data_IF_921755495679
#
_entry.id   IF_921755495679
#
_cell.length_a   1.000
_cell.length_b   1.000
_cell.length_c   1.000
_cell.angle_alpha   90.00
_cell.angle_beta   90.00
_cell.angle_gamma   90.00
#
_symmetry.space_group_name_H-M   'P 1'
#
loop_
_entity.id
_entity.type
_entity.pdbx_description
1 polymer ?
#
# COMPACT_ATOMS: atom_id res chain seq x y z
N UNK A 1 62.29 -5.15 -32.30
CA UNK A 1 60.64 -4.71 -32.89
C UNK A 1 60.29 -4.98 -31.62
N UNK A 2 59.89 -3.39 -31.15
CA UNK A 2 58.64 -3.40 -30.35
C UNK A 2 57.57 -3.80 -30.27
N UNK A 3 57.18 -4.63 -29.95
CA UNK A 3 55.28 -5.43 -29.68
C UNK A 3 54.56 -4.70 -29.01
N UNK A 4 54.61 -3.48 -29.04
CA UNK A 4 53.53 -2.62 -28.02
C UNK A 4 51.93 -2.73 -28.43
N UNK A 5 51.35 -3.74 -28.39
CA UNK A 5 49.71 -3.63 -28.31
C UNK A 5 49.11 -2.53 -28.40
N UNK A 6 48.10 -2.24 -29.08
CA UNK A 6 47.46 -0.60 -29.19
C UNK A 6 46.62 -1.02 -28.07
N UNK A 7 46.64 -0.04 -26.74
CA UNK A 7 45.65 0.32 -25.65
C UNK A 7 44.43 0.71 -26.67
N UNK A 8 43.76 -0.03 -26.25
CA UNK A 8 42.10 -0.27 -26.60
C UNK A 8 41.74 1.59 -26.48
N UNK A 9 41.49 2.11 -27.03
CA UNK A 9 40.44 3.50 -26.56
C UNK A 9 39.26 2.87 -25.52
N UNK A 10 39.48 3.37 -24.36
CA UNK A 10 38.23 3.07 -23.25
C UNK A 10 37.21 3.89 -24.50
N UNK A 11 36.26 3.36 -24.82
CA UNK A 11 35.09 4.09 -25.11
C UNK A 11 34.90 5.03 -23.96
N UNK A 12 34.10 6.26 -24.35
CA UNK A 12 33.81 6.85 -23.32
C UNK A 12 31.88 6.48 -22.83
N UNK A 13 32.04 5.93 -21.80
CA UNK A 13 30.79 5.59 -21.61
C UNK A 13 30.09 6.30 -21.15
N UNK A 14 28.72 6.59 -21.85
CA UNK A 14 27.79 7.29 -21.35
C UNK A 14 27.44 7.59 -19.76
N UNK A 15 27.71 8.43 -19.11
CA UNK A 15 27.34 8.93 -17.71
C UNK A 15 26.09 9.27 -17.85
N UNK A 16 25.06 8.97 -16.22
CA UNK A 16 24.03 9.81 -16.25
C UNK A 16 23.18 9.94 -16.80
N UNK A 17 23.16 8.57 -17.73
CA UNK A 17 21.79 8.21 -19.06
C UNK A 17 20.35 8.47 -18.20
N UNK A 18 19.10 8.27 -19.22
CA UNK A 18 17.82 8.17 -18.93
C UNK A 18 17.66 7.28 -19.78
N UNK A 19 17.02 5.92 -19.50
CA UNK A 19 16.27 5.40 -20.31
C UNK A 19 15.18 5.48 -20.54
N UNK A 20 14.43 5.78 -21.29
CA UNK A 20 13.05 6.33 -21.81
C UNK A 20 12.00 5.11 -23.08
N UNK A 21 12.11 4.23 -21.71
CA UNK A 21 11.27 2.91 -22.37
C UNK A 21 9.31 2.68 -23.10
N UNK A 22 9.11 3.19 -24.28
CA UNK A 22 7.84 2.92 -24.21
C UNK A 22 7.67 1.98 -25.12
N UNK A 23 6.22 1.31 -24.52
CA UNK A 23 5.90 -0.07 -25.25
C UNK A 23 4.84 0.13 -26.17
N UNK A 24 5.54 -0.13 -27.28
CA UNK A 24 5.41 -0.44 -28.57
C UNK A 24 4.38 -1.37 -29.22
N UNK A 25 3.65 -2.21 -27.93
CA UNK A 25 3.15 -3.30 -28.16
C UNK A 25 2.13 -3.88 -29.30
N UNK A 26 1.28 -4.18 -29.71
CA UNK A 26 -0.10 -4.38 -30.59
C UNK A 26 -1.33 -3.87 -29.53
N UNK A 27 -1.27 -3.80 -28.38
CA UNK A 27 -2.35 -3.04 -27.98
C UNK A 27 -2.73 -2.08 -28.12
N UNK A 28 -1.07 -1.11 -28.19
CA UNK A 28 -0.93 0.08 -28.36
C UNK A 28 -1.33 1.06 -29.83
N UNK A 29 -1.70 -0.01 -30.82
CA UNK A 29 -1.65 0.25 -32.11
C UNK A 29 -2.76 1.36 -32.41
N UNK A 30 -2.70 2.40 -33.26
CA UNK A 30 -3.64 3.57 -33.10
C UNK A 30 -4.07 4.27 -31.82
N UNK A 31 -3.84 4.30 -30.88
CA UNK A 31 -4.57 4.26 -29.35
C UNK A 31 -3.91 6.15 -29.18
N UNK A 32 -5.01 6.50 -30.18
CA UNK A 32 -4.37 8.31 -29.69
C UNK A 32 -4.36 8.70 -28.44
N UNK A 33 -5.00 8.22 -27.18
CA UNK A 33 -4.76 8.44 -25.99
C UNK A 33 -3.70 7.82 -25.36
N UNK A 34 -3.29 6.95 -25.23
CA UNK A 34 -2.03 6.49 -24.84
C UNK A 34 -0.84 7.20 -26.03
N UNK A 35 -0.58 7.16 -27.21
CA UNK A 35 0.06 8.06 -28.15
C UNK A 35 0.53 9.66 -27.56
N UNK A 36 -0.75 9.86 -27.29
CA UNK A 36 -0.85 11.55 -26.65
C UNK A 36 0.43 11.92 -25.61
N UNK A 37 0.13 10.97 -24.29
CA UNK A 37 0.97 10.75 -23.24
C UNK A 37 2.11 10.42 -23.17
N UNK A 38 2.43 9.09 -24.27
CA UNK A 38 3.75 9.15 -24.47
C UNK A 38 4.45 10.41 -25.15
N UNK A 39 4.19 11.11 -26.08
CA UNK A 39 4.45 12.21 -26.53
C UNK A 39 4.86 13.65 -25.62
N UNK A 40 3.64 13.76 -24.85
CA UNK A 40 3.62 14.94 -23.45
C UNK A 40 4.88 14.49 -22.83
N UNK A 41 5.00 13.23 -22.12
CA UNK A 41 5.65 12.59 -21.52
C UNK A 41 7.31 12.64 -21.93
N UNK A 42 7.43 12.61 -23.16
CA UNK A 42 8.84 12.62 -23.91
C UNK A 42 8.94 14.31 -24.13
N UNK A 43 8.18 14.75 -24.15
CA UNK A 43 8.60 16.57 -24.64
C UNK A 43 8.94 17.12 -22.98
N UNK A 44 8.17 16.79 -22.23
CA UNK A 44 8.78 17.05 -20.55
C UNK A 44 10.16 16.92 -20.53
N UNK A 45 10.08 15.44 -20.86
CA UNK A 45 12.06 14.93 -20.53
C UNK A 45 12.78 15.33 -21.43
N UNK A 46 12.36 15.93 -22.62
CA UNK A 46 13.36 16.89 -23.83
C UNK A 46 13.73 18.07 -22.99
N UNK A 47 12.45 19.07 -21.94
CA UNK A 47 12.49 20.15 -21.81
C UNK A 47 13.65 19.88 -20.50
N UNK A 48 13.17 18.85 -19.87
CA UNK A 48 14.29 18.87 -18.03
C UNK A 48 15.68 18.08 -18.22
N UNK A 49 15.78 17.46 -19.54
CA UNK A 49 17.37 17.13 -19.58
C UNK A 49 17.85 17.12 -21.35
N UNK A 50 19.02 16.94 -21.19
CA UNK A 50 19.78 16.83 -22.52
C UNK A 50 19.28 15.98 -23.47
N UNK A 51 18.97 16.13 -24.76
CA UNK A 51 18.52 14.67 -25.42
C UNK A 51 20.17 13.83 -25.47
N UNK A 52 21.36 14.53 -25.43
CA UNK A 52 22.20 13.31 -25.80
C UNK A 52 22.48 12.55 -24.24
N UNK A 53 21.63 12.81 -23.29
CA UNK A 53 21.68 12.10 -21.84
C UNK A 53 20.18 11.11 -21.92
N UNK A 54 19.22 11.07 -22.56
CA UNK A 54 18.33 10.28 -23.24
C UNK A 54 18.63 8.84 -23.94
N UNK A 55 18.54 8.14 -23.54
CA UNK A 55 18.40 6.69 -24.49
C UNK A 55 16.83 6.17 -24.89
N UNK A 56 16.24 6.57 -26.15
CA UNK A 56 15.02 6.22 -26.71
C UNK A 56 14.78 4.87 -26.80
N UNK A 57 14.23 3.71 -26.33
CA UNK A 57 14.13 2.18 -26.41
C UNK A 57 12.28 2.05 -26.97
N UNK A 58 12.45 1.20 -28.34
CA UNK A 58 10.89 1.44 -27.92
C UNK A 58 10.92 -0.29 -27.43
N UNK A 59 10.28 -0.87 -27.17
CA UNK A 59 9.71 -2.37 -26.89
C UNK A 59 8.53 -3.19 -26.57
N UNK A 60 8.77 -4.24 -27.09
CA UNK A 60 7.61 -5.08 -27.49
C UNK A 60 7.89 -6.42 -27.34
N UNK A 61 7.54 -7.47 -28.26
CA UNK A 61 8.47 -8.92 -28.70
C UNK A 61 10.05 -8.66 -28.46
N UNK A 62 10.02 -7.54 -29.21
CA UNK A 62 11.63 -7.29 -29.47
C UNK A 62 12.01 -5.95 -28.28
N UNK A 63 13.47 -5.51 -27.96
CA UNK A 63 13.36 -4.32 -27.74
C UNK A 63 14.40 -3.51 -29.13
N UNK A 64 14.42 -2.28 -29.08
CA UNK A 64 14.78 -1.49 -30.34
C UNK A 64 15.51 -0.48 -29.59
N UNK A 65 16.38 0.15 -29.73
CA UNK A 65 17.22 1.21 -29.28
C UNK A 65 16.71 2.30 -30.81
N UNK A 66 16.59 3.25 -30.06
CA UNK A 66 16.33 4.49 -32.12
C UNK A 66 16.39 5.64 -31.34
N UNK A 67 16.27 6.31 -32.47
CA UNK A 67 17.03 7.79 -32.18
C UNK A 67 15.12 8.70 -31.79
N UNK A 68 16.23 9.63 -31.62
CA UNK A 68 15.19 10.82 -31.39
C UNK A 68 13.54 10.78 -32.17
N UNK A 69 14.31 11.03 -33.71
CA UNK A 69 13.20 11.27 -34.44
C UNK A 69 12.62 10.01 -35.04
N UNK A 70 13.55 8.72 -34.88
CA UNK A 70 12.76 7.81 -34.87
C UNK A 70 11.17 7.32 -33.46
N UNK A 71 11.59 7.97 -32.46
CA UNK A 71 10.80 7.86 -31.20
C UNK A 71 9.72 8.65 -32.34
N UNK A 72 9.59 9.68 -32.44
CA UNK A 72 8.88 11.13 -32.46
C UNK A 72 7.66 10.59 -34.11
N UNK A 73 8.62 9.82 -35.04
CA UNK A 73 8.15 9.11 -36.02
C UNK A 73 6.93 8.07 -35.33
N UNK A 74 7.64 7.03 -34.81
CA UNK A 74 6.41 6.01 -34.21
C UNK A 74 5.69 6.32 -33.56
N UNK A 75 5.39 7.71 -32.72
CA UNK A 75 4.47 8.50 -32.01
C UNK A 75 3.43 8.63 -32.74
N UNK A 76 4.26 9.80 -33.92
CA UNK A 76 2.91 10.32 -35.00
C UNK A 76 2.14 9.08 -35.89
N UNK A 77 3.39 8.26 -36.20
CA UNK A 77 2.06 6.68 -36.47
C UNK A 77 1.42 6.49 -36.04
N UNK A 78 1.52 6.18 -34.33
CA UNK A 78 1.15 5.38 -33.55
C UNK A 78 1.14 3.91 -33.93
N UNK A 79 2.53 3.73 -33.82
CA UNK A 79 2.90 2.13 -34.73
C UNK A 79 3.19 1.48 -33.16
N UNK A 80 1.95 0.44 -33.11
CA UNK A 80 2.79 -0.65 -32.36
C UNK A 80 2.49 -1.90 -32.63
N UNK A 81 3.33 -3.00 -32.43
CA UNK A 81 3.03 -4.25 -32.49
C UNK A 81 3.62 -5.43 -31.76
N UNK A 82 2.93 -6.63 -32.33
CA UNK A 82 3.76 -7.51 -31.42
C UNK A 82 2.72 -7.48 -29.52
N UNK A 83 3.52 -8.73 -29.29
CA UNK A 83 3.25 -8.79 -28.00
C UNK A 83 3.74 -8.15 -26.94
N UNK A 84 3.45 -8.34 -25.70
CA UNK A 84 4.43 -7.38 -24.39
C UNK A 84 5.37 -8.35 -23.56
N UNK A 85 6.68 -7.92 -23.27
CA UNK A 85 7.78 -8.42 -23.09
C UNK A 85 8.87 -7.64 -22.51
N UNK A 86 8.54 -7.36 -21.33
CA UNK A 86 8.99 -6.18 -19.86
C UNK A 86 10.43 -6.99 -19.73
N UNK A 87 10.79 -8.56 -20.06
CA UNK A 87 12.11 -9.11 -19.78
C UNK A 87 12.95 -8.44 -20.79
N UNK A 88 13.02 -8.00 -21.94
CA UNK A 88 13.34 -7.33 -22.90
C UNK A 88 14.02 -6.14 -22.30
N UNK A 89 13.42 -5.22 -21.39
CA UNK A 89 13.59 -3.76 -20.71
C UNK A 89 14.83 -4.72 -19.80
N UNK A 90 14.19 -5.55 -18.89
CA UNK A 90 15.17 -6.12 -17.62
C UNK A 90 16.31 -6.37 -17.99
N UNK A 91 16.65 -7.31 -19.57
CA UNK A 91 17.70 -7.66 -20.18
C UNK A 91 18.39 -6.46 -20.72
N UNK A 92 18.12 -5.61 -21.24
CA UNK A 92 18.92 -4.54 -22.32
C UNK A 92 19.58 -3.88 -20.51
N UNK A 93 18.83 -3.32 -19.55
CA UNK A 93 19.40 -2.78 -18.55
C UNK A 93 20.43 -3.73 -17.86
N UNK A 94 20.37 -4.54 -17.29
CA UNK A 94 21.41 -5.31 -16.25
C UNK A 94 22.68 -5.73 -17.74
N UNK A 95 22.33 -6.20 -18.73
CA UNK A 95 23.51 -5.85 -19.61
C UNK A 95 24.60 -5.23 -20.35
N UNK A 96 23.66 -3.66 -19.82
CA UNK A 96 24.51 -2.45 -20.33
C UNK A 96 24.95 -1.44 -19.41
N UNK A 97 24.04 -1.49 -18.50
CA UNK A 97 24.37 -0.77 -17.00
C UNK A 97 25.55 -0.95 -16.17
N UNK A 98 26.33 0.56 -16.22
CA UNK A 98 27.44 0.15 -15.73
C UNK A 98 28.89 -0.65 -17.09
N UNK A 99 28.36 -1.08 -18.09
CA UNK A 99 29.34 -1.42 -19.50
C UNK A 99 29.33 -0.78 -20.92
N UNK A 100 28.31 -0.28 -21.18
CA UNK A 100 27.95 0.72 -22.03
C UNK A 100 27.65 2.03 -21.47
N UNK A 101 26.39 2.29 -20.54
CA UNK A 101 25.97 3.63 -20.34
C UNK A 101 26.20 3.52 -18.62
N UNK A 102 25.70 4.49 -17.57
CA UNK A 102 25.31 4.41 -16.61
C UNK A 102 23.89 5.01 -16.69
N UNK A 103 23.06 4.17 -16.06
CA UNK A 103 21.84 4.76 -15.75
C UNK A 103 21.51 5.46 -14.56
N UNK A 104 20.80 6.84 -14.69
CA UNK A 104 20.69 7.74 -13.62
C UNK A 104 18.92 7.57 -13.30
N UNK A 105 18.18 7.03 -14.56
CA UNK A 105 16.66 6.92 -14.42
C UNK A 105 16.16 6.09 -15.56
N UNK A 106 15.20 5.60 -15.26
CA UNK A 106 14.23 4.58 -16.38
C UNK A 106 13.06 5.19 -16.32
N UNK A 107 12.62 5.42 -17.25
CA UNK A 107 10.65 5.98 -17.30
C UNK A 107 10.86 4.81 -18.64
N UNK A 108 9.93 3.99 -17.88
CA UNK A 108 9.33 2.83 -18.00
C UNK A 108 7.02 2.76 -18.82
N UNK A 109 6.83 3.58 -20.02
CA UNK A 109 5.99 3.66 -20.50
C UNK A 109 4.84 2.51 -20.82
N UNK A 110 3.63 2.05 -20.08
CA UNK A 110 3.16 0.80 -20.79
C UNK A 110 1.28 1.35 -20.80
N UNK A 111 0.64 0.27 -21.52
CA UNK A 111 -0.72 0.12 -21.43
C UNK A 111 -1.09 -0.85 -20.51
N UNK A 112 -0.04 -1.82 -20.88
CA UNK A 112 -0.10 -3.49 -21.10
C UNK A 112 -0.52 -4.16 -19.45
N UNK A 113 -0.39 -4.88 -19.72
CA UNK A 113 -0.22 -6.52 -18.17
C UNK A 113 0.38 -7.89 -19.12
N UNK A 114 1.37 -8.17 -17.88
CA UNK A 114 2.64 -9.20 -18.24
C UNK A 114 1.71 -10.40 -17.31
N UNK A 115 1.88 -11.14 -18.07
CA UNK A 115 1.88 -12.96 -17.17
C UNK A 115 2.35 -12.50 -15.77
N UNK A 116 2.61 -13.76 -14.65
CA UNK A 116 3.37 -13.83 -13.99
C UNK A 116 4.53 -14.55 -14.23
N UNK A 117 4.34 -15.33 -15.18
CA UNK A 117 5.63 -16.30 -15.48
C UNK A 117 6.77 -14.77 -16.12
N UNK A 118 6.18 -13.92 -16.99
CA UNK A 118 7.06 -12.70 -17.29
C UNK A 118 7.58 -11.85 -16.21
N UNK A 119 6.85 -11.63 -15.49
CA UNK A 119 6.86 -10.99 -13.71
C UNK A 119 8.21 -11.56 -13.27
N UNK A 120 7.95 -12.91 -12.99
CA UNK A 120 8.91 -13.69 -12.23
C UNK A 120 10.40 -13.99 -13.00
N UNK A 121 10.08 -13.41 -14.58
CA UNK A 121 11.63 -13.80 -15.06
C UNK A 121 12.33 -12.54 -15.51
N UNK A 122 11.77 -11.01 -15.24
CA UNK A 122 11.91 -9.88 -15.16
C UNK A 122 12.84 -10.24 -13.73
N UNK A 123 12.01 -10.32 -12.42
CA UNK A 123 13.08 -10.57 -11.37
C UNK A 123 14.29 -11.84 -11.49
N UNK A 124 14.07 -12.49 -11.88
CA UNK A 124 15.09 -13.38 -12.18
C UNK A 124 16.60 -12.51 -13.07
N UNK A 125 15.86 -11.96 -13.94
CA UNK A 125 16.97 -11.32 -14.77
C UNK A 125 17.31 -10.16 -14.25
N UNK A 126 17.10 -9.37 -13.18
CA UNK A 126 17.47 -8.15 -12.34
C UNK A 126 18.23 -9.03 -10.88
N UNK A 127 17.77 -10.08 -10.59
CA UNK A 127 18.57 -10.77 -9.73
C UNK A 127 19.87 -11.56 -9.95
N UNK A 128 19.64 -11.89 -11.24
CA UNK A 128 21.12 -13.17 -11.84
C UNK A 128 22.07 -11.27 -12.24
N UNK A 129 21.34 -10.33 -13.11
CA UNK A 129 21.96 -9.39 -13.12
C UNK A 129 23.27 -8.52 -12.44
N UNK A 130 22.86 -8.61 -10.89
CA UNK A 130 23.07 -7.83 -9.99
C UNK A 130 24.40 -8.87 -9.59
N UNK A 131 23.99 -10.42 -8.98
CA UNK A 131 24.98 -11.22 -8.67
C UNK A 131 26.19 -11.68 -9.79
N UNK A 132 25.85 -10.93 -10.91
CA UNK A 132 27.00 -10.64 -11.97
C UNK A 132 27.53 -9.68 -12.62
N UNK A 133 27.10 -8.88 -11.25
CA UNK A 133 27.90 -7.00 -11.13
C UNK A 133 27.39 -6.29 -12.48
N UNK A 134 26.09 -6.13 -12.68
CA UNK A 134 25.42 -5.43 -13.11
C UNK A 134 25.24 -4.38 -12.15
N UNK A 135 25.05 -2.79 -12.74
CA UNK A 135 24.88 -2.09 -11.55
C UNK A 135 23.19 -1.81 -11.46
N UNK A 136 22.51 -2.13 -9.41
CA UNK A 136 21.18 -1.87 -9.70
C UNK A 136 20.76 -0.50 -10.55
N UNK A 137 19.26 -0.74 -11.07
CA UNK A 137 19.18 0.94 -11.26
C UNK A 137 18.62 1.45 -10.43
N UNK A 138 18.90 3.41 -10.15
CA UNK A 138 18.98 3.90 -9.33
C UNK A 138 17.46 4.16 -8.99
N UNK A 139 16.51 4.68 -10.08
CA UNK A 139 15.18 4.97 -10.09
C UNK A 139 14.26 4.46 -11.25
N UNK A 140 13.15 4.68 -10.85
CA UNK A 140 11.87 4.15 -12.23
C UNK A 140 10.56 5.39 -11.85
N UNK A 141 9.98 5.51 -13.11
CA UNK A 141 9.36 6.71 -12.99
C UNK A 141 8.46 5.41 -14.09
N UNK A 142 7.47 4.84 -13.64
CA UNK A 142 6.50 3.95 -14.36
C UNK A 142 4.97 5.07 -14.83
N UNK A 143 5.07 4.85 -16.08
CA UNK A 143 3.79 5.71 -16.28
C UNK A 143 2.74 4.69 -17.22
N UNK A 144 1.81 4.63 -16.51
CA UNK A 144 0.31 3.25 -17.30
C UNK A 144 -0.75 4.69 -17.53
N UNK A 145 -0.42 3.99 -18.94
CA UNK A 145 -1.31 5.05 -20.33
C UNK A 145 -2.05 4.58 -20.62
N UNK A 146 -3.60 4.44 -21.02
CA UNK A 146 -4.48 3.42 -21.15
C UNK A 146 -5.47 3.72 -20.88
N UNK A 147 -6.47 3.33 -22.30
CA UNK A 147 -8.23 3.36 -21.68
C UNK A 147 -8.36 2.13 -20.93
N UNK A 148 -7.60 1.07 -20.97
CA UNK A 148 -8.19 -0.56 -20.34
C UNK A 148 -7.22 -0.13 -18.55
N UNK A 149 -8.09 -0.61 -17.85
CA UNK A 149 -7.24 -0.93 -16.23
C UNK A 149 -6.17 -1.27 -16.21
N UNK A 150 -5.07 -0.82 -16.43
CA UNK A 150 -3.83 -1.69 -16.53
C UNK A 150 -3.25 -2.08 -15.51
N UNK A 151 -3.10 -3.34 -14.99
CA UNK A 151 -2.26 -3.66 -13.60
C UNK A 151 -0.97 -3.29 -13.53
N UNK A 152 -0.28 -3.48 -12.09
CA UNK A 152 0.86 -2.98 -12.33
C UNK A 152 1.86 -4.33 -12.16
N UNK A 153 1.46 -5.22 -13.26
CA UNK A 153 2.43 -6.63 -13.19
C UNK A 153 3.77 -5.89 -14.00
N UNK A 154 3.47 -5.04 -15.74
CA UNK A 154 4.70 -4.68 -15.91
C UNK A 154 5.43 -3.70 -15.33
N UNK A 155 5.00 -3.33 -13.41
CA UNK A 155 5.99 -2.11 -13.05
C UNK A 155 6.71 -3.05 -11.75
N UNK A 156 6.03 -4.01 -11.44
CA UNK A 156 6.43 -4.43 -9.98
C UNK A 156 7.57 -5.12 -10.74
N UNK A 157 8.43 -5.98 -11.58
CA UNK A 157 9.79 -6.24 -11.47
C UNK A 157 10.65 -4.98 -11.33
N UNK A 158 10.65 -3.79 -11.89
CA UNK A 158 11.25 -2.95 -11.74
C UNK A 158 11.24 -1.92 -10.21
N UNK A 159 9.99 -1.66 -10.39
CA UNK A 159 9.66 -0.89 -8.77
C UNK A 159 10.31 -1.42 -7.67
N UNK A 160 10.33 -3.07 -7.62
CA UNK A 160 11.01 -3.75 -6.57
C UNK A 160 12.52 -3.39 -6.49
N UNK A 161 13.14 -3.29 -7.77
CA UNK A 161 14.26 -3.38 -7.94
C UNK A 161 14.91 -1.66 -7.72
N UNK A 162 14.30 -0.86 -7.30
CA UNK A 162 14.92 1.01 -7.34
C UNK A 162 14.32 1.53 -6.73
N UNK A 163 14.26 2.78 -6.56
CA UNK A 163 13.34 4.26 -6.16
C UNK A 163 12.59 4.08 -7.42
N UNK A 164 10.95 4.38 -7.16
CA UNK A 164 9.83 4.38 -7.77
C UNK A 164 8.96 5.74 -7.33
N UNK A 165 8.84 6.10 -8.62
CA UNK A 165 7.36 6.59 -8.58
C UNK A 165 6.42 6.22 -9.87
N UNK A 166 5.52 5.27 -9.31
CA UNK A 166 4.34 5.11 -10.46
C UNK A 166 2.83 6.30 -10.77
N UNK A 167 2.56 6.70 -11.90
CA UNK A 167 1.96 7.41 -12.56
C UNK A 167 0.79 6.88 -13.29
N UNK A 168 -0.37 6.85 -13.05
CA UNK A 168 -2.12 6.76 -13.94
C UNK A 168 -2.05 8.18 -14.49
N UNK A 169 -2.60 8.31 -15.76
CA UNK A 169 -2.86 9.32 -16.47
C UNK A 169 -2.79 10.67 -15.67
N UNK A 170 -1.10 11.23 -15.65
CA UNK A 170 -1.02 12.30 -14.74
C UNK A 170 -0.81 12.78 -13.36
N UNK A 171 -1.67 11.40 -12.82
CA UNK A 171 -1.16 11.31 -11.24
C UNK A 171 -0.43 10.78 -10.37
N UNK A 172 0.41 10.76 -9.45
CA UNK A 172 1.12 10.21 -8.78
C UNK A 172 0.58 9.35 -8.21
N UNK A 173 0.91 8.07 -8.59
CA UNK A 173 -0.52 7.01 -7.60
C UNK A 173 0.30 6.52 -6.10
N UNK A 174 1.88 5.73 -6.64
CA UNK A 174 2.87 5.41 -5.18
C UNK A 174 3.90 6.02 -5.80
N UNK A 175 4.63 6.30 -4.62
CA UNK A 175 6.45 7.04 -4.78
C UNK A 175 6.93 6.37 -3.77
N UNK A 176 8.32 5.93 -3.57
CA UNK A 176 9.14 5.29 -2.70
C UNK A 176 10.19 5.05 -2.51
N UNK A 177 11.11 3.75 -2.22
CA UNK A 177 12.30 3.10 -2.22
C UNK A 177 11.87 2.26 -1.85
N UNK A 178 11.79 1.33 -2.76
CA UNK A 178 11.96 -0.49 -2.38
C UNK A 178 13.29 -1.28 -2.75
N UNK A 179 14.35 -0.61 -2.76
CA UNK A 179 15.73 -1.33 -2.74
C UNK A 179 16.04 -1.57 -0.81
N UNK A 180 15.39 -0.89 0.05
CA UNK A 180 15.43 -1.49 0.99
C UNK A 180 14.82 -2.60 1.22
N UNK A 181 14.82 -3.77 1.43
CA UNK A 181 14.39 -4.65 2.09
C UNK A 181 13.55 -4.79 3.61
N UNK A 182 12.76 -4.86 3.40
CA UNK A 182 12.29 -4.38 4.70
C UNK A 182 12.34 -5.63 6.00
N UNK A 183 12.37 -6.73 5.35
CA UNK A 183 12.67 -8.19 6.30
C UNK A 183 13.93 -7.64 6.77
N UNK A 184 15.41 -6.89 6.14
CA UNK A 184 16.79 -7.14 6.73
C UNK A 184 17.58 -6.07 6.28
N UNK A 185 16.72 -4.75 6.31
CA UNK A 185 16.90 -3.42 6.47
C UNK A 185 17.37 -3.24 7.96
N UNK A 186 16.59 -3.61 8.85
CA UNK A 186 16.56 -3.15 10.30
C UNK A 186 15.23 -1.94 10.66
N UNK A 187 14.86 -2.09 9.37
CA UNK A 187 13.42 -0.79 9.38
C UNK A 187 12.55 -1.24 10.69
N UNK A 188 12.24 -2.63 10.54
CA UNK A 188 11.36 -3.12 12.20
C UNK A 188 11.86 -2.93 13.08
N UNK A 189 13.02 -3.39 13.24
CA UNK A 189 13.88 -3.04 14.47
C UNK A 189 14.18 -1.70 15.45
N UNK A 190 14.07 -0.59 14.41
CA UNK A 190 13.89 0.75 14.38
C UNK A 190 12.75 1.30 15.16
N UNK A 191 10.91 0.61 15.13
CA UNK A 191 9.98 0.95 15.72
C UNK A 191 9.97 -0.16 17.23
N UNK A 192 10.05 0.82 18.39
CA UNK A 192 10.50 0.71 19.41
C UNK A 192 9.01 0.82 20.11
N UNK A 193 8.34 1.84 19.51
CA UNK A 193 7.37 2.32 20.45
C UNK A 193 6.23 2.15 19.19
N UNK A 194 4.71 2.40 19.76
CA UNK A 194 3.48 2.70 19.02
C UNK A 194 3.52 3.93 17.98
N UNK A 195 4.23 5.04 18.95
CA UNK A 195 4.29 6.42 18.15
C UNK A 195 5.55 6.27 17.18
N UNK A 196 6.36 5.33 16.97
CA UNK A 196 7.25 5.20 16.08
C UNK A 196 6.83 4.16 14.82
N UNK A 197 5.34 3.40 15.59
CA UNK A 197 5.31 3.02 13.78
C UNK A 197 4.14 3.48 13.45
N UNK A 198 3.49 4.60 14.25
CA UNK A 198 2.33 5.42 13.48
C UNK A 198 2.96 6.35 12.99
N UNK A 199 4.09 7.04 12.71
CA UNK A 199 5.29 7.84 12.26
C UNK A 199 5.43 7.45 10.60
N UNK A 200 5.84 6.30 10.78
CA UNK A 200 6.39 5.52 9.92
C UNK A 200 5.38 4.48 8.94
N UNK A 201 4.12 4.46 9.38
CA UNK A 201 2.97 3.41 8.91
C UNK A 201 2.82 3.78 6.80
N UNK A 202 2.69 5.03 7.25
CA UNK A 202 2.67 5.40 5.57
C UNK A 202 3.81 4.67 4.41
N UNK A 203 4.88 5.48 5.20
CA UNK A 203 6.30 4.83 3.79
C UNK A 203 6.22 2.92 4.10
N UNK A 204 6.19 2.61 5.15
CA UNK A 204 6.52 1.12 5.50
C UNK A 204 5.47 0.73 4.57
N UNK A 205 3.91 0.96 4.16
CA UNK A 205 3.11 0.41 4.13
C UNK A 205 3.35 0.79 2.20
N UNK A 206 4.09 1.75 1.70
CA UNK A 206 3.98 1.69 0.44
C UNK A 206 5.27 0.62 -0.34
N UNK A 207 6.22 0.61 0.89
CA UNK A 207 7.88 -0.16 0.49
C UNK A 207 6.68 -1.63 1.07
N UNK A 208 6.40 -1.82 1.32
CA UNK A 208 5.92 -3.48 1.47
C UNK A 208 5.05 -3.40 0.86
N UNK A 209 3.86 -2.99 0.42
CA UNK A 209 2.72 -3.22 -1.20
C UNK A 209 3.77 -3.30 -2.44
N UNK A 210 4.47 -2.25 -2.59
CA UNK A 210 5.66 -2.37 -3.68
C UNK A 210 6.58 -3.82 -3.89
N UNK A 211 6.93 -4.12 -2.72
CA UNK A 211 7.89 -5.08 -2.33
C UNK A 211 6.92 -6.69 -2.72
N UNK A 212 5.72 -6.39 -2.29
CA UNK A 212 4.78 -7.78 -2.59
C UNK A 212 4.13 -7.58 -3.81
N UNK A 213 4.12 -6.85 -4.70
CA UNK A 213 3.35 -6.67 -5.90
C UNK A 213 3.17 -8.04 -6.26
N UNK A 214 2.28 -9.02 -6.68
CA UNK A 214 2.10 -10.30 -6.93
C UNK A 214 2.70 -11.15 -6.08
N UNK A 215 3.00 -11.16 -5.31
CA UNK A 215 3.95 -11.80 -4.19
C UNK A 215 3.37 -12.62 -3.35
N UNK A 216 3.63 -13.33 -2.30
CA UNK A 216 3.43 -13.58 -1.35
C UNK A 216 4.94 -13.82 -0.04
N UNK A 217 5.04 -12.90 1.09
CA UNK A 217 6.63 -12.88 1.80
C UNK A 217 6.34 -13.45 3.10
N UNK A 218 6.22 -14.62 3.34
CA UNK A 218 6.27 -14.98 4.64
C UNK A 218 6.65 -14.41 6.13
N UNK A 219 8.03 -14.57 5.21
CA UNK A 219 9.62 -13.97 6.37
C UNK A 219 9.28 -12.50 6.57
N UNK A 220 8.77 -11.36 5.69
CA UNK A 220 7.90 -10.60 6.03
C UNK A 220 6.93 -10.63 7.03
N UNK A 221 6.13 -11.23 6.83
CA UNK A 221 4.68 -11.45 7.77
C UNK A 221 5.16 -11.76 8.60
N UNK A 222 5.97 -12.53 9.03
CA UNK A 222 6.36 -12.92 10.37
C UNK A 222 6.89 -12.09 11.40
N UNK A 223 7.71 -11.29 10.18
CA UNK A 223 8.63 -10.38 11.12
C UNK A 223 7.70 -9.06 11.66
N UNK A 224 6.40 -8.94 11.04
CA UNK A 224 5.12 -7.93 11.25
C UNK A 224 4.63 -8.58 12.49
N UNK A 225 4.66 -9.69 12.39
CA UNK A 225 3.48 -10.43 13.92
C UNK A 225 4.60 -10.33 15.10
N UNK A 226 5.50 -10.43 14.48
CA UNK A 226 7.01 -10.04 15.97
C UNK A 226 6.63 -8.38 16.19
N UNK A 227 6.53 -8.22 15.49
CA UNK A 227 6.51 -6.47 15.74
C UNK A 227 5.20 -6.08 16.55
N UNK A 228 4.10 -6.78 16.30
CA UNK A 228 2.75 -6.68 16.90
C UNK A 228 3.03 -7.01 18.46
N UNK A 229 3.64 -8.26 18.52
CA UNK A 229 3.57 -8.90 19.57
C UNK A 229 4.68 -8.04 20.59
N UNK A 230 5.69 -7.46 19.97
CA UNK A 230 6.21 -6.38 20.84
C UNK A 230 5.89 -5.10 21.09
N UNK A 231 5.36 -4.62 20.12
CA UNK A 231 3.84 -3.45 20.70
C UNK A 231 3.07 -3.42 21.48
N UNK A 232 2.48 -4.31 21.49
CA UNK A 232 1.56 -4.71 22.41
C UNK A 232 1.79 -4.86 23.70
N UNK A 233 3.11 -5.81 24.07
CA UNK A 233 4.11 -6.05 25.55
C UNK A 233 4.28 -5.14 25.86
N UNK A 234 4.73 -3.84 24.81
CA UNK A 234 5.17 -2.47 25.59
C UNK A 234 3.99 -1.23 25.66
N UNK A 235 2.77 -1.56 25.10
CA UNK A 235 1.48 -1.25 25.60
C UNK A 235 0.79 -1.61 27.09
N UNK A 236 1.05 -2.73 27.57
CA UNK A 236 0.85 -3.45 28.30
C UNK A 236 1.64 -3.20 29.60
N UNK A 237 3.40 -2.77 29.45
CA UNK A 237 3.75 -2.37 30.38
C UNK A 237 3.83 -1.05 30.19
N UNK A 238 3.53 -0.43 29.13
CA UNK A 238 3.22 1.70 29.96
C UNK A 238 1.88 1.55 31.00
N UNK A 239 0.86 0.99 30.09
CA UNK A 239 0.17 0.87 31.07
C UNK A 239 0.07 0.34 32.79
N UNK A 240 0.99 -0.74 32.94
CA UNK A 240 0.94 -1.03 34.04
C UNK A 240 1.92 0.17 34.89
N UNK A 241 2.67 0.75 34.06
CA UNK A 241 4.03 1.86 34.51
C UNK A 241 3.03 2.88 35.07
N UNK A 242 1.84 3.32 34.19
CA UNK A 242 1.27 4.32 34.44
C UNK A 242 0.06 4.59 35.66
N UNK A 243 -0.15 3.50 35.90
CA UNK A 243 -1.30 2.66 36.91
C UNK A 243 0.00 2.84 38.34
N UNK A 244 0.90 2.06 38.37
CA UNK A 244 1.51 2.34 39.19
C UNK A 244 1.89 3.81 39.83
N UNK A 245 2.58 4.95 38.88
CA UNK A 245 2.42 6.52 39.24
C UNK A 245 1.34 7.19 39.61
N UNK A 246 -0.30 6.52 38.74
CA UNK A 246 -1.26 6.83 39.48
C UNK A 246 -1.04 6.58 41.22
N UNK A 247 -0.95 5.31 41.33
CA UNK A 247 -1.32 5.05 43.14
C UNK A 247 -0.01 5.98 43.67
N UNK A 248 1.17 6.15 43.11
CA UNK A 248 1.89 6.32 43.91
C UNK A 248 1.82 8.03 43.84
N UNK A 249 1.18 8.83 42.79
CA UNK A 249 1.16 10.22 43.68
C UNK A 249 -0.55 10.55 44.88
N UNK A 250 -0.87 9.36 44.60
CA UNK A 250 -1.85 9.63 46.12
C UNK A 250 -3.45 9.72 45.47
N UNK A 251 -3.72 8.76 44.55
CA UNK A 251 -5.44 8.14 44.10
C UNK A 251 -5.61 6.96 45.67
N UNK A 252 -5.39 7.36 46.38
CA UNK A 252 -6.03 6.31 47.49
C UNK A 252 -6.11 4.57 47.49
N UNK A 253 -5.01 4.38 48.31
CA UNK A 253 -5.22 3.39 49.14
C UNK A 253 -6.90 3.72 49.24
N UNK A 254 -8.01 2.78 48.92
CA UNK A 254 -8.99 2.36 49.97
C UNK A 254 -8.65 0.86 49.87
N UNK A 255 -8.24 0.39 50.69
CA UNK A 255 -8.01 -1.23 51.29
C UNK A 255 -9.22 -1.70 51.62
N UNK A 256 -9.80 -1.95 50.24
CA UNK A 256 -10.62 -3.36 50.47
C UNK A 256 -9.85 -4.94 50.27
N UNK A 257 -9.71 -5.31 51.29
CA UNK A 257 -9.11 -6.51 50.83
C UNK A 257 -10.00 -7.43 50.30
N UNK A 258 -9.79 -8.25 48.76
CA UNK A 258 -9.39 -9.18 48.33
C UNK A 258 -9.11 -8.92 46.58
N UNK A 259 -7.45 -9.43 46.83
CA UNK A 259 -7.14 -9.30 45.77
C UNK A 259 -7.76 -8.66 44.36
N UNK A 260 -8.06 -8.29 44.15
CA UNK A 260 -8.95 -7.66 42.79
C UNK A 260 -8.70 -6.41 42.39
N UNK A 261 -7.66 -5.82 41.47
CA UNK A 261 -7.62 -4.28 41.10
C UNK A 261 -9.00 -4.10 40.06
N UNK A 262 -9.90 -3.36 40.51
CA UNK A 262 -10.98 -2.80 39.86
C UNK A 262 -10.34 -1.02 39.35
N UNK A 263 -9.60 -1.38 38.64
CA UNK A 263 -9.64 0.54 37.96
C UNK A 263 -10.43 1.26 37.02
N UNK A 264 -11.60 0.44 37.00
CA UNK A 264 -12.98 1.21 36.58
C UNK A 264 -13.72 1.89 37.38
N UNK A 265 -13.90 3.37 37.23
CA UNK A 265 -14.70 3.90 38.14
C UNK A 265 -15.91 3.46 38.39
N UNK A 266 -16.61 3.25 37.44
CA UNK A 266 -17.83 2.61 37.26
C UNK A 266 -18.09 0.78 37.92
N UNK A 267 -16.55 0.33 37.67
CA UNK A 267 -16.93 -0.99 38.38
C UNK A 267 -16.55 -0.58 40.19
N UNK A 268 -15.79 0.20 40.62
CA UNK A 268 -15.91 0.68 41.81
C UNK A 268 -16.95 0.81 42.28
N UNK A 269 -17.87 2.02 41.70
CA UNK A 269 -19.24 2.37 41.93
C UNK A 269 -20.07 1.33 42.56
N UNK A 270 -20.38 0.59 41.37
CA UNK A 270 -20.46 -0.67 41.34
C UNK A 270 -20.48 -1.75 42.02
N UNK A 271 -19.26 -2.15 43.10
CA UNK A 271 -19.24 -2.46 44.06
C UNK A 271 -19.49 -2.66 45.49
N UNK A 272 -19.22 -0.88 45.07
CA UNK A 272 -19.79 0.14 46.28
C UNK A 272 -21.58 -0.05 46.73
N UNK A 273 -22.08 -0.35 45.65
CA UNK A 273 -23.47 -0.67 45.67
C UNK A 273 -24.07 1.42 45.20
N UNK A 274 -23.15 2.34 44.74
CA UNK A 274 -23.61 3.61 44.62
C UNK A 274 -23.63 3.27 42.64
N UNK A 275 -24.82 2.77 43.01
CA UNK A 275 -25.17 3.34 41.25
C UNK A 275 -25.04 4.43 40.61
N UNK A 276 -25.56 5.64 41.43
CA UNK A 276 -25.51 7.22 40.92
C UNK A 276 -24.02 7.33 40.47
N UNK A 277 -23.15 7.31 41.36
CA UNK A 277 -21.39 7.58 40.66
C UNK A 277 -21.05 6.24 39.54
N UNK A 278 -21.29 5.33 39.28
CA UNK A 278 -21.62 4.27 38.32
C UNK A 278 -22.14 5.33 36.96
N UNK A 279 -23.40 5.81 37.03
CA UNK A 279 -23.52 6.55 35.78
C UNK A 279 -23.03 7.76 35.84
N UNK A 280 -22.77 8.44 36.54
CA UNK A 280 -22.32 9.44 36.28
C UNK A 280 -20.45 9.45 35.67
N UNK A 281 -20.63 7.90 35.94
CA UNK A 281 -18.82 7.71 35.78
C UNK A 281 -18.69 7.30 34.23
N UNK A 282 -20.01 6.53 34.14
CA UNK A 282 -19.94 6.20 31.93
C UNK A 282 -20.42 7.31 31.35
N UNK A 283 -21.00 8.27 31.87
CA UNK A 283 -21.39 9.78 31.55
C UNK A 283 -20.27 10.59 31.05
N UNK A 284 -19.43 10.50 31.47
CA UNK A 284 -17.99 11.53 32.04
C UNK A 284 -17.08 10.31 30.91
N UNK A 285 -17.43 9.48 30.49
CA UNK A 285 -16.99 8.26 29.77
C UNK A 285 -17.24 9.13 28.41
N UNK A 286 -18.30 8.60 28.49
CA UNK A 286 -19.22 9.02 26.89
C UNK A 286 -19.07 10.68 26.62
N UNK A 287 -19.38 11.78 27.73
CA UNK A 287 -18.49 12.91 27.24
C UNK A 287 -17.67 13.25 26.76
N UNK A 288 -16.20 12.63 27.19
CA UNK A 288 -14.77 12.89 26.71
C UNK A 288 -15.17 11.84 25.79
N UNK A 289 -15.59 10.67 24.86
CA UNK A 289 -15.60 10.38 23.98
C UNK A 289 -16.12 11.60 22.45
N UNK A 290 -17.44 11.76 23.24
CA UNK A 290 -18.26 12.31 22.20
C UNK A 290 -17.30 14.17 22.08
N UNK A 291 -16.63 14.63 22.96
CA UNK A 291 -15.90 15.94 23.24
C UNK A 291 -14.45 15.79 22.28
N UNK A 292 -13.87 14.96 22.30
CA UNK A 292 -12.55 15.04 21.55
C UNK A 292 -12.43 13.50 20.38
N UNK A 293 -13.57 13.75 20.09
CA UNK A 293 -13.85 12.60 18.90
C UNK A 293 -12.97 11.14 18.53
N UNK A 294 -13.46 10.54 17.73
CA UNK A 294 -12.53 8.80 17.55
C UNK A 294 -11.37 8.77 17.45
N UNK A 295 -10.39 9.78 17.16
CA UNK A 295 -8.97 9.88 17.36
C UNK A 295 -8.33 10.04 18.41
N UNK A 296 -9.39 10.42 19.92
CA UNK A 296 -8.83 10.66 21.18
C UNK A 296 -9.10 9.41 21.76
N UNK A 297 -9.97 8.22 21.64
CA UNK A 297 -10.70 7.00 22.50
C UNK A 297 -9.97 5.78 21.59
N UNK A 298 -9.36 5.83 20.51
CA UNK A 298 -8.61 4.29 19.80
C UNK A 298 -7.70 4.03 20.47
N UNK A 299 -8.30 3.06 21.47
CA UNK A 299 -6.87 2.71 22.21
C UNK A 299 -6.29 1.98 21.37
N UNK A 300 -4.93 2.43 21.58
CA UNK A 300 -3.47 2.41 21.49
C UNK A 300 -3.06 0.87 20.79
N UNK A 301 -3.79 0.16 21.27
CA UNK A 301 -3.71 -1.07 21.26
C UNK A 301 -4.46 -1.70 19.40
N UNK A 302 -5.37 -1.39 19.88
CA UNK A 302 -6.25 -1.75 18.53
C UNK A 302 -5.82 -0.44 17.77
N UNK A 303 -5.78 0.89 17.19
CA UNK A 303 -4.98 1.50 16.51
C UNK A 303 -3.58 0.69 15.35
N UNK A 304 -3.00 0.02 16.80
CA UNK A 304 -1.69 -0.66 16.47
C UNK A 304 -1.96 -2.21 15.48
N UNK A 305 -3.03 -3.09 16.18
CA UNK A 305 -3.29 -4.32 15.90
C UNK A 305 -4.09 -3.96 13.88
N UNK A 306 -4.34 -2.64 13.92
CA UNK A 306 -5.35 -2.39 12.60
C UNK A 306 -3.99 -2.43 11.30
N UNK A 307 -3.15 -0.97 12.02
CA UNK A 307 -1.97 -1.31 10.81
C UNK A 307 -1.36 -2.57 10.90
N UNK A 308 -0.52 -2.80 11.63
CA UNK A 308 -0.14 -3.97 11.44
C UNK A 308 -0.85 -5.01 10.68
N UNK A 309 -2.48 -5.27 10.81
CA UNK A 309 -2.99 -5.92 9.57
C UNK A 309 -2.69 -5.61 8.72
N UNK A 310 -3.05 -4.71 7.82
CA UNK A 310 -2.84 -3.86 6.86
C UNK A 310 -1.63 -4.27 6.50
N UNK A 311 -0.39 -3.96 7.06
CA UNK A 311 1.11 -4.63 6.54
C UNK A 311 0.78 -6.09 6.41
N UNK A 312 0.58 -6.91 7.23
CA UNK A 312 0.34 -8.54 7.48
C UNK A 312 -0.13 -8.76 5.51
N UNK A 313 -1.61 -7.52 5.35
CA UNK A 313 -2.58 -7.89 4.35
C UNK A 313 -1.20 -7.63 2.92
N UNK A 314 -0.69 -6.70 3.18
CA UNK A 314 0.12 -6.66 2.00
C UNK A 314 1.04 -7.51 1.56
N UNK A 315 1.44 -8.15 2.80
CA UNK A 315 2.38 -9.42 2.33
C UNK A 315 1.94 -10.46 1.47
N UNK A 316 0.40 -10.34 1.40
CA UNK A 316 -0.18 -11.78 0.57
C UNK A 316 -0.69 -10.99 -0.37
N UNK A 317 -0.76 -10.12 -1.05
CA UNK A 317 -0.82 -9.26 -2.14
C UNK A 317 -0.64 -10.74 -3.24
N UNK A 318 -1.39 -11.56 -3.68
CA UNK A 318 -1.09 -12.47 -5.11
C UNK A 318 -2.05 -11.53 -6.27
N UNK A 319 -1.99 -10.26 -6.26
CA UNK A 319 -2.56 -9.50 -7.03
C UNK A 319 -1.62 -8.32 -7.89
N UNK A 320 -1.73 -8.39 -8.92
CA UNK A 320 -1.53 -6.70 -9.32
C UNK A 320 -1.92 -5.17 -9.52
N UNK A 321 -3.07 -5.55 -9.15
CA UNK A 321 -4.08 -4.43 -8.89
C UNK A 321 -3.74 -3.05 -8.73
N UNK A 322 -3.96 -2.16 -9.44
CA UNK A 322 -3.72 -0.64 -8.69
C UNK A 322 -4.33 -0.27 -7.60
N UNK A 323 -5.37 -0.96 -7.24
CA UNK A 323 -6.06 -0.88 -6.15
C UNK A 323 -5.24 -1.45 -4.96
N UNK A 324 -4.41 -2.04 -5.06
CA UNK A 324 -3.62 -2.32 -3.34
C UNK A 324 -2.54 -1.29 -3.26
N UNK A 325 -2.11 0.17 -4.18
CA UNK A 325 -1.55 1.11 -3.99
C UNK A 325 -2.36 2.30 -3.23
N UNK A 326 -3.68 1.75 -3.13
CA UNK A 326 -4.66 2.99 -2.69
C UNK A 326 -5.02 2.78 -1.40
N UNK A 327 -4.76 3.13 -0.26
CA UNK A 327 -4.98 3.06 1.08
C UNK A 327 -6.82 3.27 1.44
N UNK A 328 -7.44 3.63 0.33
CA UNK A 328 -8.77 4.11 1.20
C UNK A 328 -9.70 3.50 0.10
N UNK A 329 -10.58 2.77 1.09
CA UNK A 329 -11.96 2.23 -0.13
C UNK A 329 -13.07 3.61 -0.51
N UNK A 330 -12.86 4.62 0.09
CA UNK A 330 -13.09 6.11 -0.51
C UNK A 330 -12.86 6.17 -1.93
N UNK A 331 -12.01 6.68 -1.87
CA UNK A 331 -10.84 6.72 -3.24
C UNK A 331 -11.52 5.67 -4.62
N UNK A 332 -11.65 4.29 -4.10
CA UNK A 332 -11.68 3.24 -4.84
C UNK A 332 -13.27 3.44 -5.60
N UNK A 333 -14.25 4.14 -4.87
CA UNK A 333 -15.45 4.44 -4.73
C UNK A 333 -15.61 5.20 -5.94
N UNK A 334 -14.73 6.81 -5.79
CA UNK A 334 -14.36 7.21 -6.89
C UNK A 334 -14.06 7.37 -8.40
N UNK A 335 -13.31 6.11 -8.37
CA UNK A 335 -12.70 5.23 -9.72
C UNK A 335 -13.81 4.29 -10.05
N UNK A 336 -14.69 3.71 -9.17
CA UNK A 336 -15.52 3.30 -9.95
C UNK A 336 -16.73 3.92 -10.52
N UNK A 337 -17.30 5.08 -10.15
CA UNK A 337 -17.93 6.18 -10.39
C UNK A 337 -18.23 6.85 -12.09
N UNK A 338 -16.90 6.88 -12.96
CA UNK A 338 -17.01 6.63 -14.17
C UNK A 338 -16.73 5.69 -15.58
N UNK A 339 -17.76 5.02 -15.34
CA UNK A 339 -17.82 5.32 -17.20
C UNK A 339 -18.80 6.99 -17.69
N UNK A 340 -18.44 7.10 -18.53
CA UNK A 340 -18.68 7.80 -19.35
C UNK A 340 -19.81 7.73 -20.83
N UNK A 341 -20.21 6.54 -20.25
CA UNK A 341 -21.35 5.89 -20.89
C UNK A 341 -22.75 6.31 -20.07
N UNK A 342 -23.29 6.95 -21.00
CA UNK A 342 -24.89 7.58 -20.68
C UNK A 342 -25.79 6.30 -20.33
N UNK A 343 -25.62 5.39 -19.60
CA UNK A 343 -26.25 4.65 -18.88
C UNK A 343 -27.05 5.23 -17.83
N UNK A 344 -28.63 5.70 -18.02
CA UNK A 344 -29.34 6.24 -17.01
C UNK A 344 -29.27 5.33 -15.59
N UNK A 345 -28.99 5.81 -14.68
CA UNK A 345 -29.13 4.77 -13.29
C UNK A 345 -30.44 4.13 -13.33
N UNK A 346 -29.73 2.78 -13.39
CA UNK A 346 -31.00 1.58 -13.52
C UNK A 346 -31.46 1.69 -12.21
N UNK A 347 -32.85 2.46 -12.25
CA UNK A 347 -33.84 1.97 -11.48
C UNK A 347 -33.77 1.25 -10.56
N UNK A 348 -33.49 0.77 -9.69
CA UNK A 348 -33.78 -0.57 -8.76
C UNK A 348 -34.90 -0.84 -8.37
N UNK A 349 -35.71 -1.64 -9.25
CA UNK A 349 -36.98 -1.93 -9.51
C UNK A 349 -37.08 -3.23 -8.19
N UNK A 350 -37.55 -2.42 -7.19
CA UNK A 350 -38.02 -3.30 -5.93
C UNK A 350 -38.70 -4.02 -6.68
N UNK A 351 -38.65 -5.61 -6.66
CA UNK A 351 -39.37 -6.60 -7.01
C UNK A 351 -40.24 -6.46 -5.37
N UNK A 352 -41.61 -6.35 -5.32
CA UNK A 352 -42.18 -6.60 -3.91
C UNK A 352 -42.61 -7.87 -4.44
N UNK A 353 -41.99 -9.08 -3.92
CA UNK A 353 -42.60 -10.30 -4.08
C UNK A 353 -43.39 -10.85 -2.88
N UNK A 354 -44.97 -11.15 -2.83
CA UNK A 354 -45.81 -11.04 -1.77
C UNK A 354 -45.59 -12.49 -1.24
N UNK A 355 -44.99 -13.71 -1.48
CA UNK A 355 -44.59 -14.93 -1.05
C UNK A 355 -43.45 -14.52 0.08
N UNK A 356 -43.08 -13.95 -0.22
CA UNK A 356 -41.72 -13.63 1.38
C UNK A 356 -41.72 -13.24 2.13
N UNK A 357 -42.08 -13.98 3.53
CA UNK A 357 -42.04 -13.60 4.96
C UNK A 357 -41.55 -12.44 5.23
N UNK A 358 -41.48 -11.44 5.21
CA UNK A 358 -40.65 -10.28 5.49
C UNK A 358 -39.90 -10.48 7.09
N UNK A 359 -39.18 -10.69 6.92
CA UNK A 359 -38.52 -11.18 8.07
C UNK A 359 -36.94 -10.90 7.44
N UNK A 360 -36.29 -10.24 6.90
CA UNK A 360 -34.88 -9.39 7.07
C UNK A 360 -35.26 -8.33 8.27
N UNK A 361 -35.16 -9.14 9.26
CA UNK A 361 -34.21 -8.40 10.33
C UNK A 361 -33.04 -8.13 9.67
N UNK A 362 -32.62 -6.86 9.52
CA UNK A 362 -31.23 -6.53 9.78
C UNK A 362 -30.61 -6.76 10.75
N UNK A 363 -29.68 -7.75 10.94
CA UNK A 363 -29.06 -7.57 12.23
C UNK A 363 -28.44 -6.71 12.36
N UNK A 364 -28.90 -6.00 13.27
CA UNK A 364 -28.21 -4.60 14.15
C UNK A 364 -27.09 -5.60 14.80
N UNK A 365 -25.94 -5.32 14.13
CA UNK A 365 -24.63 -6.49 15.18
C UNK A 365 -23.72 -5.07 15.31
N UNK A 366 -24.38 -4.98 16.85
CA UNK A 366 -23.87 -3.96 18.01
C UNK A 366 -22.44 -4.31 17.99
N UNK A 367 -21.88 -4.77 16.89
CA UNK A 367 -20.21 -5.25 16.45
C UNK A 367 -19.88 -3.56 16.54
N UNK A 368 -20.41 -2.83 16.62
CA UNK A 368 -19.44 -1.52 16.86
C UNK A 368 -19.81 -0.34 17.96
N UNK A 369 -20.79 -0.91 19.03
CA UNK A 369 -20.84 0.19 20.12
C UNK A 369 -19.54 0.24 21.05
N UNK A 370 -18.76 0.94 20.66
CA UNK A 370 -18.15 1.46 21.59
C UNK A 370 -17.82 2.29 22.37
N UNK A 371 -19.12 2.13 22.97
CA UNK A 371 -20.02 3.02 23.90
C UNK A 371 -20.79 1.82 25.11
N UNK A 372 -19.92 1.98 26.21
CA UNK A 372 -20.33 1.40 27.25
C UNK A 372 -21.99 1.50 27.63
N UNK A 373 -22.74 0.63 27.32
CA UNK A 373 -23.93 -0.19 27.91
C UNK A 373 -24.10 -0.58 29.13
N UNK A 374 -24.42 0.29 30.54
CA UNK A 374 -24.88 0.02 31.49
C UNK A 374 -26.19 -0.75 31.82
N UNK A 375 -26.47 -2.23 31.81
CA UNK A 375 -27.68 -2.76 32.18
C UNK A 375 -28.50 -2.52 33.70
N UNK A 376 -29.08 -1.95 34.39
CA UNK A 376 -29.24 -1.88 35.75
C UNK A 376 -30.84 -2.03 35.76
N UNK A 377 -30.72 -3.66 35.95
CA UNK A 377 -32.27 -4.06 36.44
C UNK A 377 -32.83 -4.31 37.63
N UNK A 378 -33.70 -3.35 37.60
CA UNK A 378 -34.80 -3.21 39.23
C UNK A 378 -35.45 -4.19 39.63
N UNK A 379 -34.96 -4.84 40.16
CA UNK A 379 -36.09 -5.97 40.60
C UNK A 379 -37.46 -5.72 41.31
N UNK A 380 -38.41 -5.22 40.93
CA UNK A 380 -39.44 -4.91 41.27
C UNK A 380 -40.57 -5.88 41.04
N UNK A 381 -40.39 -6.61 42.35
CA UNK A 381 -41.92 -7.85 42.71
C UNK A 381 -42.58 -8.28 41.83
N UNK A 382 -42.20 -9.55 42.08
CA UNK A 382 -43.45 -10.21 41.91
C UNK A 382 -43.39 -11.37 43.27
N UNK A 383 -44.62 -11.05 43.71
CA UNK A 383 -45.58 -11.47 44.84
C UNK A 383 -46.71 -10.87 43.97
N UNK A 384 -47.70 -12.07 44.39
CA UNK A 384 -48.86 -12.50 44.49
C UNK A 384 -49.83 -11.74 43.40
N UNK A 385 -50.22 -12.87 42.79
CA UNK A 385 -51.72 -13.21 42.48
C UNK A 385 -51.62 -14.50 41.94
N UNK A 386 -53.01 -15.37 42.90
CA UNK A 386 -53.20 -17.01 43.07
C UNK A 386 -54.14 -16.91 42.04
N UNK A 387 -54.23 -17.68 41.10
CA UNK A 387 -55.36 -18.84 40.62
C UNK A 387 -55.28 -20.19 39.93
N UNK A 388 -55.05 -20.92 40.81
CA UNK A 388 -55.28 -22.10 39.70
C UNK A 388 -56.99 -22.48 39.99
N UNK A 389 -57.74 -23.43 39.15
CA UNK A 389 -58.75 -24.33 39.55
C UNK A 389 -58.65 -25.57 40.52
#
# INVERSE_FOLDING_TARGET
MDNRSPKAKTDKQLRDVIVFAVDDSGSTYTVASYWSKVQEQYDAYLSQYSPARIIPVLWNSKLTTVTHSQLAETIAKRAGGGGTRASNVATYLTTNNGHLFNVNKVCIITDGQISTAEVELCDRIFADGVANGALAVPEIEACLFGPYNPDLSVVAPFARAAKFTIRTNDSVLAEGDATLAVESSGLLDEIKTPDDLFERFEDLNRIIVVQNLGKTNQKLRDRLLELQKRLMDWIAWDNRRKLAELAARGGANDELGDGVVYTNPIHRALAAGDYQAAVDATRSMIDTVLEHGDEAVEDTGKRVARMIARLVDACTLGSFAIGALQSRRAQRATLAAAPDSGVPAAVVEEKDDPDMPSKFECPIMLDDTQVPVLLITTNKHYHDDYSMP
#
